data_IF_492457648111
#
_entry.id   IF_492457648111
#
_cell.length_a   1.000
_cell.length_b   1.000
_cell.length_c   1.000
_cell.angle_alpha   90.00
_cell.angle_beta   90.00
_cell.angle_gamma   90.00
#
_symmetry.space_group_name_H-M   'P 1'
#
loop_
_entity.id
_entity.type
_entity.pdbx_description
1 polymer ?
#
# COMPACT_ATOMS: atom_id res chain seq x y z
N UNK A 1 4.96 4.93 -12.11
CA UNK A 1 6.12 6.47 -11.82
C UNK A 1 7.18 5.75 -11.64
N UNK A 2 7.52 5.52 -9.97
CA UNK A 2 8.80 5.50 -9.77
C UNK A 2 9.75 4.13 -11.24
N UNK A 3 9.34 3.30 -11.74
CA UNK A 3 9.99 2.99 -12.90
C UNK A 3 10.48 3.73 -14.19
N UNK A 4 9.25 5.20 -14.28
CA UNK A 4 9.85 6.04 -15.18
C UNK A 4 10.81 7.00 -14.65
N UNK A 5 10.97 6.85 -13.45
CA UNK A 5 11.69 7.90 -12.41
C UNK A 5 12.99 7.10 -12.75
N UNK A 6 13.53 6.13 -12.78
CA UNK A 6 14.96 5.54 -13.40
C UNK A 6 14.92 4.01 -11.84
N UNK A 7 14.02 3.86 -11.20
CA UNK A 7 13.84 2.57 -10.66
C UNK A 7 14.49 1.69 -11.29
N UNK A 8 15.34 0.76 -11.13
CA UNK A 8 16.43 0.17 -11.95
C UNK A 8 15.71 -1.65 -10.72
N UNK A 9 14.92 -1.27 -9.46
CA UNK A 9 14.82 -3.48 -9.44
C UNK A 9 14.02 -2.82 -8.19
N UNK A 10 13.26 -3.52 -8.12
CA UNK A 10 11.41 -3.37 -7.26
C UNK A 10 11.01 -4.75 -6.70
N UNK A 11 10.90 -4.73 -5.84
CA UNK A 11 10.24 -5.93 -4.93
C UNK A 11 8.82 -5.66 -4.79
N UNK A 12 7.40 -6.34 -5.44
CA UNK A 12 6.49 -6.79 -5.09
C UNK A 12 5.45 -7.80 -4.86
N UNK A 13 4.68 -7.10 -3.46
CA UNK A 13 4.36 -8.44 -2.49
C UNK A 13 2.67 -7.56 -2.02
N UNK A 14 2.10 -8.82 -2.46
CA UNK A 14 0.67 -8.47 -2.85
C UNK A 14 -0.10 -9.88 -3.41
N UNK A 15 -1.15 -10.67 -2.15
CA UNK A 15 -1.88 -12.02 -2.29
C UNK A 15 -2.76 -11.89 -3.39
N UNK A 16 -3.39 -10.69 -3.38
CA UNK A 16 -4.52 -9.99 -4.52
C UNK A 16 -4.09 -10.64 -5.72
N UNK A 17 -5.67 -10.59 -6.19
CA UNK A 17 -5.93 -10.91 -7.83
C UNK A 17 -6.62 -9.30 -7.89
N UNK A 18 -6.88 -8.82 -9.11
CA UNK A 18 -7.48 -7.99 -9.57
C UNK A 18 -8.65 -8.34 -9.63
N UNK A 19 -9.43 -7.44 -8.73
CA UNK A 19 -11.21 -7.45 -8.68
C UNK A 19 -12.03 -6.56 -9.64
N UNK A 20 -12.50 -7.17 -10.07
CA UNK A 20 -13.62 -6.02 -10.68
C UNK A 20 -14.43 -4.34 -10.20
N UNK A 21 -14.47 -5.11 -8.94
CA UNK A 21 -14.32 -3.47 -8.45
C UNK A 21 -13.02 -2.69 -7.95
N UNK A 22 -11.83 -2.84 -8.12
CA UNK A 22 -10.40 -1.99 -8.48
C UNK A 22 -10.40 -1.38 -9.85
N UNK A 23 -11.46 -1.52 -10.83
CA UNK A 23 -11.69 -0.77 -11.98
C UNK A 23 -11.58 0.90 -11.49
N UNK A 24 -12.23 1.50 -10.49
CA UNK A 24 -12.86 2.58 -10.29
C UNK A 24 -11.68 3.48 -9.89
N UNK A 25 -10.59 2.65 -8.84
CA UNK A 25 -8.93 3.37 -8.81
C UNK A 25 -7.71 2.94 -8.82
N UNK A 26 -7.24 1.46 -9.23
CA UNK A 26 -6.22 0.84 -9.53
C UNK A 26 -5.53 0.49 -10.99
N UNK A 27 -4.25 1.66 -11.50
CA UNK A 27 -4.07 1.37 -12.36
C UNK A 27 -4.00 0.01 -13.29
N UNK A 28 -3.46 -0.75 -12.59
CA UNK A 28 -3.29 -1.97 -13.16
C UNK A 28 -4.59 -2.86 -13.21
N UNK A 29 -5.50 -2.34 -13.09
CA UNK A 29 -6.93 -2.94 -12.96
C UNK A 29 -8.22 -2.57 -14.17
N UNK A 30 -7.83 -3.75 -15.37
CA UNK A 30 -8.83 -3.30 -16.58
C UNK A 30 -9.76 -4.34 -16.49
N UNK A 31 -10.71 -4.91 -17.35
CA UNK A 31 -11.44 -5.93 -17.81
C UNK A 31 -10.36 -6.74 -18.38
N UNK A 32 -9.79 -7.10 -19.16
CA UNK A 32 -8.55 -8.12 -19.15
C UNK A 32 -7.84 -8.87 -17.90
N UNK A 33 -7.27 -7.95 -16.95
CA UNK A 33 -6.66 -8.48 -16.22
C UNK A 33 -7.47 -8.34 -14.62
N UNK A 34 -8.87 -8.67 -14.94
CA UNK A 34 -9.54 -9.26 -14.07
C UNK A 34 -9.08 -10.88 -13.78
N UNK A 35 -9.12 -11.23 -12.17
CA UNK A 35 -9.03 -12.46 -11.75
C UNK A 35 -6.99 -12.66 -12.21
N UNK A 36 -6.35 -12.04 -12.56
CA UNK A 36 -4.87 -12.32 -12.69
C UNK A 36 -4.38 -11.61 -11.43
N UNK A 37 -3.20 -12.27 -10.79
CA UNK A 37 -2.18 -11.69 -9.51
C UNK A 37 -2.02 -10.26 -9.72
N UNK A 38 -2.24 -9.34 -8.49
CA UNK A 38 -1.85 -7.88 -8.86
C UNK A 38 -0.45 -7.92 -8.85
N UNK A 39 0.22 -8.12 -8.47
CA UNK A 39 2.15 -8.51 -8.74
C UNK A 39 2.42 -9.23 -9.95
N UNK A 40 2.11 -9.65 -10.85
CA UNK A 40 1.88 -9.94 -11.88
C UNK A 40 1.58 -9.67 -13.07
N UNK A 41 0.62 -8.62 -13.05
CA UNK A 41 0.24 -7.48 -13.85
C UNK A 41 1.16 -6.10 -13.75
N UNK A 42 1.71 -5.72 -12.09
CA UNK A 42 2.29 -4.99 -12.65
C UNK A 42 3.59 -4.83 -13.06
N UNK A 43 3.95 -6.34 -12.39
CA UNK A 43 5.66 -6.90 -13.20
C UNK A 43 5.48 -6.65 -14.68
N UNK A 44 4.16 -7.34 -15.22
CA UNK A 44 4.38 -6.92 -16.90
C UNK A 44 3.92 -5.60 -17.33
N UNK A 45 3.51 -5.08 -16.67
CA UNK A 45 3.47 -3.44 -16.74
C UNK A 45 4.81 -2.59 -16.46
N UNK A 46 5.59 -3.15 -15.58
CA UNK A 46 6.89 -2.36 -15.41
C UNK A 46 7.29 -2.96 -16.76
N UNK A 47 7.65 -4.61 -16.90
CA UNK A 47 8.41 -4.68 -17.93
C UNK A 47 8.86 -3.97 -19.09
N UNK A 48 6.98 -3.69 -19.75
CA UNK A 48 6.96 -3.27 -21.06
C UNK A 48 6.98 -1.62 -20.97
N UNK A 49 7.37 -0.74 -19.73
CA UNK A 49 7.98 0.31 -19.62
C UNK A 49 9.49 0.69 -19.33
N UNK A 50 10.40 -0.33 -18.85
CA UNK A 50 11.56 -0.65 -18.70
C UNK A 50 12.27 -1.51 -18.66
N UNK A 51 12.40 -2.60 -19.91
CA UNK A 51 12.56 -4.04 -19.91
C UNK A 51 13.39 -4.44 -19.13
N UNK A 52 14.89 -3.26 -18.73
CA UNK A 52 16.01 -3.74 -17.76
C UNK A 52 15.69 -3.97 -16.33
N UNK A 53 14.16 -3.61 -15.98
CA UNK A 53 14.26 -3.01 -14.50
C UNK A 53 13.83 -4.77 -14.52
N UNK A 54 14.72 -5.01 -12.77
CA UNK A 54 14.74 -6.07 -12.12
C UNK A 54 13.09 -6.29 -11.07
N UNK A 55 12.24 -6.86 -11.05
CA UNK A 55 11.37 -7.40 -11.00
C UNK A 55 11.06 -8.88 -10.15
N UNK A 56 11.34 -8.71 -8.76
CA UNK A 56 10.63 -9.71 -7.99
C UNK A 56 9.65 -9.48 -7.66
N UNK A 57 8.50 -11.03 -7.49
CA UNK A 57 6.89 -10.80 -7.37
C UNK A 57 7.06 -11.68 -5.94
N UNK A 58 6.47 -11.85 -5.22
CA UNK A 58 5.76 -12.33 -3.74
C UNK A 58 4.15 -11.95 -3.78
N UNK A 59 3.39 -13.40 -3.78
CA UNK A 59 2.03 -13.78 -3.91
C UNK A 59 1.90 -14.29 -2.55
N UNK A 60 1.89 -13.47 -1.66
CA UNK A 60 1.70 -13.52 -0.31
C UNK A 60 1.28 -12.49 0.73
N UNK A 61 1.16 -12.57 1.93
CA UNK A 61 0.77 -11.15 2.54
C UNK A 61 2.08 -10.83 3.12
N UNK A 62 2.41 -9.38 3.35
CA UNK A 62 3.34 -9.25 5.01
C UNK A 62 2.88 -9.50 6.07
N UNK A 63 3.09 -10.46 6.67
CA UNK A 63 2.94 -10.64 8.36
C UNK A 63 4.03 -10.29 9.02
N UNK A 64 3.69 -9.85 10.01
CA UNK A 64 4.52 -10.57 11.48
C UNK A 64 5.47 -11.58 11.51
N UNK A 65 4.97 -12.94 11.21
CA UNK A 65 4.97 -14.50 11.22
C UNK A 65 6.07 -14.39 9.66
N UNK A 66 5.94 -13.55 8.28
CA UNK A 66 6.49 -13.89 7.08
C UNK A 66 7.62 -12.80 6.96
N UNK A 67 8.09 -11.74 7.94
CA UNK A 67 8.31 -10.83 7.83
C UNK A 67 9.80 -11.27 7.22
N UNK A 68 10.50 -12.41 8.15
CA UNK A 68 11.82 -12.49 8.04
C UNK A 68 11.95 -13.52 6.64
N UNK A 69 10.74 -13.37 5.71
CA UNK A 69 11.19 -13.92 4.37
C UNK A 69 11.88 -12.81 3.31
N UNK A 70 11.77 -11.39 4.00
CA UNK A 70 11.97 -10.32 3.35
C UNK A 70 13.28 -9.66 3.77
N UNK A 71 14.53 -9.41 3.61
CA UNK A 71 15.64 -8.95 4.37
C UNK A 71 15.33 -7.22 3.79
N UNK A 72 15.28 -6.52 4.77
CA UNK A 72 14.99 -5.30 4.43
C UNK A 72 16.42 -4.56 4.54
N UNK A 73 17.76 -5.00 4.68
CA UNK A 73 18.44 -4.18 4.75
C UNK A 73 19.35 -4.30 3.47
N UNK A 74 18.71 -5.11 2.30
CA UNK A 74 19.20 -4.94 0.76
C UNK A 74 18.38 -3.75 0.23
N UNK A 75 17.42 -3.46 0.60
CA UNK A 75 16.00 -2.32 0.04
C UNK A 75 16.88 -1.35 0.04
N UNK A 76 16.79 -0.78 -0.74
CA UNK A 76 17.30 0.99 -0.45
C UNK A 76 16.12 2.10 -0.18
N UNK A 77 14.99 1.97 -0.28
CA UNK A 77 13.86 2.48 0.10
C UNK A 77 12.68 0.86 0.73
N UNK A 78 12.02 1.27 1.12
CA UNK A 78 10.47 0.46 1.49
C UNK A 78 9.13 1.31 1.07
N UNK A 79 8.16 1.14 0.20
CA UNK A 79 6.59 1.82 0.14
C UNK A 79 5.83 0.73 0.66
N UNK A 80 5.38 1.42 1.66
CA UNK A 80 3.99 0.94 2.96
C UNK A 80 2.95 1.65 2.18
N UNK A 81 1.85 0.34 1.01
CA UNK A 81 0.96 0.84 0.87
C UNK A 81 -0.58 -0.40 1.38
N UNK A 82 -0.05 -1.09 2.07
CA UNK A 82 -0.67 -2.22 2.73
C UNK A 82 -2.30 -1.24 3.50
N UNK A 83 -2.95 -1.81 3.61
CA UNK A 83 -4.41 -1.18 4.47
C UNK A 83 -4.51 -1.56 5.94
N UNK A 84 -3.90 -2.74 6.38
CA UNK A 84 -3.98 -3.87 7.46
C UNK A 84 -2.98 -2.96 8.57
N UNK A 85 -3.75 -2.73 9.49
CA UNK A 85 -2.97 -1.98 10.58
C UNK A 85 -1.45 -2.80 11.03
N UNK A 86 -1.58 -4.00 11.35
CA UNK A 86 -0.65 -5.14 11.81
C UNK A 86 0.82 -4.97 10.92
N UNK A 87 -0.14 -5.27 9.35
CA UNK A 87 1.00 -5.34 8.53
C UNK A 87 2.04 -3.81 8.52
N UNK A 88 1.29 -2.71 8.54
CA UNK A 88 1.74 -1.34 8.39
C UNK A 88 2.63 -1.33 9.91
N UNK A 89 2.70 -1.55 11.29
CA UNK A 89 3.36 -1.80 12.20
C UNK A 89 4.71 -2.61 12.04
N UNK A 90 4.19 -3.94 11.26
CA UNK A 90 5.41 -4.71 11.49
C UNK A 90 6.76 -4.37 10.24
N UNK A 91 5.97 -3.74 9.27
CA UNK A 91 6.94 -2.98 8.12
C UNK A 91 7.91 -1.78 8.89
N UNK A 92 6.86 -0.74 9.19
CA UNK A 92 7.83 0.39 10.52
C UNK A 92 8.57 -0.17 10.93
N UNK A 93 8.49 -1.48 11.73
CA UNK A 93 9.35 -1.64 12.80
C UNK A 93 10.87 -2.69 12.34
N UNK A 94 10.38 -3.41 10.93
CA UNK A 94 11.28 -4.00 10.57
C UNK A 94 12.39 -2.72 9.88
N UNK A 95 12.01 -2.02 9.25
CA UNK A 95 12.31 -0.88 8.37
C UNK A 95 13.12 -0.02 9.69
N UNK A 96 13.21 0.43 10.31
CA UNK A 96 13.74 0.55 12.16
C UNK A 96 14.95 -0.29 12.17
N UNK A 97 14.82 -1.67 12.47
CA UNK A 97 15.92 -2.34 12.39
C UNK A 97 16.97 -2.69 11.67
N UNK A 98 16.57 -2.88 10.58
CA UNK A 98 17.21 -2.44 9.82
C UNK A 98 18.16 -1.11 9.14
N UNK A 99 17.34 -0.07 9.49
CA UNK A 99 17.48 1.39 9.28
C UNK A 99 17.34 1.29 7.72
N UNK A 100 16.54 0.83 7.25
CA UNK A 100 16.38 1.13 5.72
C UNK A 100 14.91 2.10 5.77
N UNK A 101 15.18 3.38 4.83
CA UNK A 101 14.17 4.29 4.83
C UNK A 101 12.71 4.05 3.84
N UNK A 102 11.94 4.52 4.78
CA UNK A 102 10.24 4.09 4.81
C UNK A 102 9.66 4.95 4.21
N UNK A 103 8.27 5.18 3.97
CA UNK A 103 7.38 5.62 3.31
C UNK A 103 5.96 4.96 3.73
N UNK A 104 5.50 5.53 4.12
CA UNK A 104 3.24 4.65 4.57
C UNK A 104 3.02 5.48 4.19
N UNK A 105 1.45 5.22 3.63
CA UNK A 105 0.27 5.69 2.93
C UNK A 105 -0.61 5.64 3.88
N UNK A 106 -1.07 6.71 4.45
CA UNK A 106 -2.86 6.35 5.37
C UNK A 106 -3.62 6.03 4.71
N UNK A 107 -4.83 6.04 5.28
CA UNK A 107 -5.90 6.26 4.20
C UNK A 107 -6.36 6.93 3.48
N UNK A 108 -6.64 6.67 2.52
CA UNK A 108 -7.37 7.35 1.29
C UNK A 108 -9.12 7.66 0.92
N UNK A 109 -9.22 6.34 1.40
CA UNK A 109 -11.05 5.56 1.47
C UNK A 109 -12.06 6.65 1.69
N UNK A 110 -12.98 7.59 0.70
CA UNK A 110 -13.83 8.54 1.39
C UNK A 110 -13.18 9.66 0.83
N UNK A 111 -12.06 10.15 -0.07
CA UNK A 111 -11.66 11.32 -0.24
C UNK A 111 -11.38 11.83 -1.27
N UNK A 112 -11.71 13.15 -1.97
CA UNK A 112 -12.40 13.48 -3.01
C UNK A 112 -11.68 14.73 -3.60
N UNK A 113 -11.27 14.76 -2.75
CA UNK A 113 -10.00 16.29 -2.86
C UNK A 113 -7.89 15.43 -3.14
N UNK A 114 -7.90 15.38 -4.07
CA UNK A 114 -6.59 14.70 -4.24
C UNK A 114 -5.30 16.33 -3.95
N UNK A 115 -5.65 17.02 -4.16
CA UNK A 115 -4.56 18.14 -3.45
C UNK A 115 -4.15 18.13 -1.96
N UNK A 116 -5.39 17.61 -1.36
CA UNK A 116 -5.40 17.66 -0.04
C UNK A 116 -4.10 16.72 0.79
N UNK A 117 -3.77 15.82 -0.38
CA UNK A 117 -2.69 14.68 -0.29
C UNK A 117 -1.65 15.36 0.25
N UNK A 118 -0.61 15.35 1.49
CA UNK A 118 1.21 15.72 1.79
C UNK A 118 1.56 15.04 2.34
N UNK A 119 2.84 14.93 2.43
CA UNK A 119 3.81 14.15 3.03
C UNK A 119 4.19 14.80 4.01
N UNK A 120 4.45 14.60 5.26
CA UNK A 120 4.05 14.92 6.78
C UNK A 120 5.35 14.03 7.73
N UNK A 121 5.75 14.18 9.00
CA UNK A 121 5.69 12.77 10.05
C UNK A 121 4.81 12.63 10.51
N UNK A 122 4.51 11.41 11.21
CA UNK A 122 2.97 10.39 11.33
C UNK A 122 2.77 11.34 12.58
N UNK A 123 3.50 12.08 13.22
CA UNK A 123 3.73 12.65 14.53
C UNK A 123 2.55 14.25 14.73
N UNK A 124 2.80 14.87 13.06
CA UNK A 124 2.23 16.21 12.74
C UNK A 124 0.92 16.00 11.79
N UNK A 125 0.84 14.27 11.60
CA UNK A 125 -0.55 14.48 11.08
C UNK A 125 -2.39 14.39 11.55
N UNK A 126 -3.12 14.91 10.60
CA UNK A 126 -4.31 14.92 11.39
C UNK A 126 -5.55 14.89 10.92
N UNK A 127 -7.08 14.50 11.41
CA UNK A 127 -8.23 14.23 10.68
C UNK A 127 -7.92 12.51 10.24
N UNK A 128 -7.10 12.10 9.90
CA UNK A 128 -7.04 11.06 9.45
C UNK A 128 -6.85 9.99 10.21
N UNK A 129 -7.95 9.12 10.57
CA UNK A 129 -8.49 8.15 11.46
C UNK A 129 -7.23 6.96 11.45
N UNK A 130 -6.76 6.62 10.47
CA UNK A 130 -5.90 5.29 10.13
C UNK A 130 -4.63 6.19 10.77
N UNK A 131 -4.11 7.37 10.60
CA UNK A 131 -2.96 7.81 11.33
C UNK A 131 -3.06 8.02 12.72
N UNK A 132 -4.33 8.23 13.33
CA UNK A 132 -4.52 8.42 14.56
C UNK A 132 -4.01 6.82 15.37
N UNK A 133 -4.44 5.74 14.86
CA UNK A 133 -4.46 4.33 15.42
C UNK A 133 -2.53 4.39 15.58
N UNK A 134 -2.17 4.30 14.04
CA UNK A 134 -0.90 4.46 13.60
C UNK A 134 0.21 5.28 14.88
N UNK A 135 -0.57 6.47 15.05
CA UNK A 135 0.50 7.56 15.92
C UNK A 135 0.55 6.69 17.48
N UNK A 136 -1.21 5.96 17.73
CA UNK A 136 -1.18 5.83 19.24
C UNK A 136 0.14 4.33 18.97
N UNK A 137 -0.25 3.46 18.07
CA UNK A 137 0.42 1.95 17.76
C UNK A 137 1.85 2.46 18.25
N UNK A 138 2.51 3.31 17.21
CA UNK A 138 4.22 3.26 16.99
C UNK A 138 4.68 4.27 18.31
N UNK A 139 3.66 5.06 18.95
CA UNK A 139 4.28 5.44 19.71
C UNK A 139 4.40 4.69 21.32
N UNK A 140 3.72 3.60 21.55
CA UNK A 140 4.12 2.26 22.18
C UNK A 140 5.27 1.46 22.01
N UNK A 141 5.75 1.44 20.91
CA UNK A 141 6.71 1.08 20.10
C UNK A 141 8.12 1.86 20.73
N UNK A 142 7.98 2.89 20.74
CA UNK A 142 9.04 4.05 20.55
C UNK A 142 9.50 4.49 19.51
N UNK A 143 8.97 4.32 18.30
CA UNK A 143 8.66 5.12 17.21
C UNK A 143 8.69 6.42 17.53
N UNK A 144 10.00 7.13 16.60
CA UNK A 144 10.22 8.79 16.92
C UNK A 144 9.29 9.10 15.89
N UNK A 145 9.37 9.03 14.27
CA UNK A 145 9.17 9.10 13.01
C UNK A 145 9.19 8.69 12.10
N UNK A 146 7.85 8.98 11.82
CA UNK A 146 7.96 8.28 10.40
C UNK A 146 6.95 8.89 9.60
N UNK A 147 7.72 9.68 8.02
CA UNK A 147 7.34 9.44 6.60
C UNK A 147 6.14 8.82 6.16
N UNK A 148 5.05 9.48 6.04
CA UNK A 148 3.72 9.04 5.96
C UNK A 148 2.97 10.53 4.52
N UNK A 149 2.22 9.75 3.55
CA UNK A 149 1.31 10.00 2.89
C UNK A 149 0.12 10.12 3.19
N UNK A 150 -0.51 11.65 3.78
CA UNK A 150 -1.54 11.62 4.31
C UNK A 150 -2.91 12.34 3.65
N UNK A 151 -4.15 12.92 3.66
CA UNK A 151 -4.75 13.43 3.43
C UNK A 151 -5.46 14.78 4.23
N UNK A 152 -5.85 15.63 4.65
CA UNK A 152 -6.45 16.32 5.55
C UNK A 152 -7.81 16.76 5.91
N UNK A 153 -8.11 15.87 4.27
CA UNK A 153 -9.72 16.15 3.78
C UNK A 153 -10.70 14.98 4.96
N UNK A 154 -11.30 15.57 5.29
CA UNK A 154 -13.00 14.85 5.76
C UNK A 154 -13.22 14.10 5.41
N UNK A 155 -13.16 12.51 5.81
CA UNK A 155 -14.10 11.28 4.45
C UNK A 155 -15.29 11.87 4.83
N UNK A 156 -15.82 11.67 3.26
CA UNK A 156 -17.28 11.72 2.86
C UNK A 156 -17.69 10.46 3.38
N UNK A 157 -19.24 10.71 4.27
CA UNK A 157 -19.86 9.75 4.93
C UNK A 157 -20.56 8.98 3.03
N UNK A 158 -20.22 7.90 3.34
CA UNK A 158 -20.90 6.84 1.80
C UNK A 158 -22.43 6.85 1.93
N UNK A 159 -23.23 7.50 1.14
CA UNK A 159 -24.77 7.01 1.12
C UNK A 159 -24.47 5.30 1.17
N UNK A 160 -25.11 4.60 2.18
CA UNK A 160 -25.17 3.17 2.30
C UNK A 160 -26.40 2.84 0.97
N UNK A 161 -26.38 2.04 0.54
CA UNK A 161 -26.91 1.13 -0.80
C UNK A 161 -27.14 0.33 0.26
N UNK A 162 -27.51 -0.23 1.02
CA UNK A 162 -28.03 -1.21 1.44
C UNK A 162 -27.69 -2.91 0.40
N UNK A 163 -28.38 -2.60 -0.62
CA UNK A 163 -28.80 -3.55 -1.41
C UNK A 163 -27.32 -3.86 -2.21
N UNK A 164 -26.37 -3.45 -1.94
CA UNK A 164 -25.01 -3.73 -2.33
C UNK A 164 -24.04 -4.04 -1.73
N UNK A 165 -23.83 -5.66 -1.60
CA UNK A 165 -22.76 -5.63 -0.56
C UNK A 165 -21.30 -6.13 -1.65
N UNK A 166 -20.36 -5.38 -1.44
CA UNK A 166 -19.03 -5.46 -1.68
C UNK A 166 -18.60 -6.98 -2.30
N UNK A 167 -18.67 -7.34 -0.82
CA UNK A 167 -17.89 -9.03 -1.21
C UNK A 167 -19.43 -9.59 -1.96
N UNK A 168 -20.48 -9.20 -2.12
CA UNK A 168 -21.13 -10.09 -3.20
C UNK A 168 -20.96 -10.02 -4.44
N UNK A 169 -20.04 -8.89 -4.68
CA UNK A 169 -19.90 -8.04 -6.42
C UNK A 169 -18.46 -8.44 -6.73
N UNK A 170 -17.51 -8.99 -5.83
CA UNK A 170 -16.23 -9.10 -5.93
C UNK A 170 -16.15 -10.50 -6.70
N UNK A 171 -16.54 -10.68 -7.84
CA UNK A 171 -16.12 -11.52 -8.73
C UNK A 171 -14.93 -11.94 -9.12
N UNK A 172 -13.50 -12.74 -7.69
CA UNK A 172 -13.15 -13.43 -7.71
C UNK A 172 -12.92 -14.98 -7.57
N UNK A 173 -13.17 -15.65 -9.23
CA UNK A 173 -12.98 -16.83 -8.51
C UNK A 173 -12.35 -17.74 -7.38
N UNK A 174 -13.11 -18.93 -6.39
CA UNK A 174 -12.24 -19.14 -5.59
C UNK A 174 -10.96 -19.93 -5.67
#
# INVERSE_FOLDING_TARGET
>A
ALVRSGVGAIDLIDDDKVCLTNLNRQIIATRSTVGKYKVEVMRDRILDINPDCKVEVHKCFYLPETRDEFDFSSYSYVVDAVDTVTAKIALVMQAQETGTPIISSMGAGNKLNPAMFEVADIYKTSVCPLAKVMRRELKKRGVKKLKVVYSREQPVTPIEDMSISCRAHCICPP
#
